data_IF_004847311006
#
_entry.id   IF_004847311006
#
_cell.length_a   1.000
_cell.length_b   1.000
_cell.length_c   1.000
_cell.angle_alpha   90.00
_cell.angle_beta   90.00
_cell.angle_gamma   90.00
#
_symmetry.space_group_name_H-M   'P 1'
#
loop_
_entity.id
_entity.type
_entity.pdbx_description
1 polymer ?
#
# COMPACT_ATOMS: atom_id res chain seq x y z
N UNK A 1 -10.53 10.91 5.53
CA UNK A 1 -9.92 10.98 5.01
C UNK A 1 -10.56 10.70 3.09
N UNK A 2 -9.78 11.49 1.70
CA UNK A 2 -10.47 11.33 0.85
C UNK A 2 -9.49 10.44 -0.03
N UNK A 3 -9.40 10.03 -1.12
CA UNK A 3 -9.18 9.49 -2.43
C UNK A 3 -7.71 9.75 -2.72
N UNK A 4 -7.49 11.12 -3.01
CA UNK A 4 -6.33 11.67 -3.31
C UNK A 4 -5.15 12.17 -1.78
N UNK A 5 -5.95 12.15 -0.41
CA UNK A 5 -5.08 12.06 0.60
C UNK A 5 -4.80 10.17 1.04
N UNK A 6 -5.74 9.46 0.48
CA UNK A 6 -5.25 8.10 0.49
C UNK A 6 -4.05 7.60 -0.31
N UNK A 7 -4.49 8.36 -1.69
CA UNK A 7 -2.95 7.88 -2.88
C UNK A 7 -1.45 8.38 -1.92
N UNK A 8 -1.70 9.63 -1.50
CA UNK A 8 -0.37 10.42 -1.17
C UNK A 8 0.16 9.34 0.38
N UNK A 9 -0.61 8.66 1.14
CA UNK A 9 -0.20 8.24 2.44
C UNK A 9 0.10 6.73 1.76
N UNK A 10 -0.60 6.33 0.52
CA UNK A 10 -0.26 5.03 -0.27
C UNK A 10 1.38 5.58 -1.35
N UNK A 11 1.80 6.38 -1.29
CA UNK A 11 2.91 7.02 -2.14
C UNK A 11 4.25 6.83 -0.99
N UNK A 12 3.63 7.58 0.22
CA UNK A 12 4.47 7.82 1.40
C UNK A 12 5.15 6.36 1.82
N UNK A 13 4.28 5.87 2.34
CA UNK A 13 4.61 4.38 2.93
C UNK A 13 6.18 3.38 1.69
N UNK A 14 5.11 3.75 0.19
CA UNK A 14 6.08 2.94 -0.94
C UNK A 14 7.26 3.59 -0.98
N UNK A 15 7.80 5.10 -0.56
CA UNK A 15 8.59 5.53 -0.90
C UNK A 15 9.81 5.40 0.38
N UNK A 16 9.16 4.73 1.23
CA UNK A 16 10.22 4.12 2.62
C UNK A 16 10.62 3.23 2.48
N UNK A 17 10.05 1.81 1.79
CA UNK A 17 10.27 1.25 1.28
C UNK A 17 10.85 0.30 -0.18
N UNK A 18 11.16 1.72 -0.24
CA UNK A 18 11.93 2.06 -2.37
C UNK A 18 13.43 1.63 -1.98
N UNK A 19 14.00 0.84 -1.56
CA UNK A 19 15.52 0.42 -1.36
C UNK A 19 16.08 1.11 -2.83
N UNK A 20 15.45 0.59 -3.96
CA UNK A 20 16.00 0.54 -5.20
C UNK A 20 15.39 1.99 -6.02
N UNK A 21 15.15 2.96 -5.60
CA UNK A 21 15.10 4.28 -5.80
C UNK A 21 14.16 4.67 -7.23
N UNK A 22 13.07 3.58 -7.10
CA UNK A 22 12.30 3.88 -8.23
C UNK A 22 11.14 4.93 -7.62
N UNK A 23 10.30 4.94 -9.39
CA UNK A 23 9.55 6.71 -9.12
C UNK A 23 8.17 6.31 -8.70
N UNK A 24 7.84 6.84 -7.46
CA UNK A 24 7.16 6.83 -7.19
C UNK A 24 5.57 7.65 -7.58
N UNK A 25 4.57 7.36 -8.16
CA UNK A 25 3.38 7.96 -8.22
C UNK A 25 2.24 7.45 -8.60
N UNK A 26 1.28 7.47 -9.13
CA UNK A 26 -0.53 6.78 -9.06
C UNK A 26 -0.26 5.18 -9.57
N UNK A 27 0.68 4.96 -10.67
CA UNK A 27 0.65 4.27 -11.58
C UNK A 27 1.50 2.87 -11.05
N UNK A 28 2.16 3.68 -9.83
CA UNK A 28 3.59 2.82 -8.96
C UNK A 28 2.49 1.19 -8.66
N UNK A 29 2.75 -0.18 -9.54
CA UNK A 29 2.37 -1.24 -8.81
C UNK A 29 3.43 -1.92 -7.66
N UNK A 30 2.51 -2.02 -6.96
CA UNK A 30 2.92 -2.37 -5.33
C UNK A 30 4.28 -3.52 -5.08
N UNK A 31 4.13 -4.74 -5.89
CA UNK A 31 5.33 -5.52 -6.29
C UNK A 31 6.47 -5.34 -6.74
N UNK A 32 6.46 -4.14 -7.51
CA UNK A 32 7.74 -3.54 -7.41
C UNK A 32 8.91 -2.82 -6.74
N UNK A 33 8.00 -2.66 -5.55
CA UNK A 33 8.42 -1.58 -4.57
C UNK A 33 8.19 -2.98 -3.02
N UNK A 34 7.59 -3.02 -2.81
CA UNK A 34 7.28 -4.45 -1.60
C UNK A 34 7.64 -5.68 -2.47
N UNK A 35 7.85 -6.68 -1.31
CA UNK A 35 8.65 -8.06 -1.34
C UNK A 35 7.60 -8.75 -0.35
N UNK A 36 7.46 -10.19 -0.47
CA UNK A 36 7.21 -11.03 -0.22
C UNK A 36 8.27 -11.74 0.86
N UNK A 37 9.51 -11.56 0.34
CA UNK A 37 10.83 -12.39 0.89
C UNK A 37 11.57 -11.43 1.50
N UNK A 38 11.44 -9.95 2.22
CA UNK A 38 12.05 -9.54 2.65
C UNK A 38 11.91 -8.87 3.93
N UNK A 39 12.18 -10.15 4.49
CA UNK A 39 11.84 -10.43 6.07
C UNK A 39 11.82 -11.75 6.95
N UNK A 40 11.41 -11.50 7.76
CA UNK A 40 11.88 -12.69 9.03
C UNK A 40 9.97 -13.40 8.71
N UNK A 41 9.43 -14.45 8.28
CA UNK A 41 8.34 -15.04 8.22
C UNK A 41 6.97 -14.31 7.60
N UNK A 42 6.40 -13.99 8.16
CA UNK A 42 4.76 -13.10 8.03
C UNK A 42 5.48 -11.46 8.20
N UNK A 43 6.54 -11.20 8.36
CA UNK A 43 6.83 -9.76 8.60
C UNK A 43 7.66 -9.19 7.71
N UNK A 44 7.20 -9.28 6.28
CA UNK A 44 7.50 -8.82 4.95
C UNK A 44 6.92 -7.69 4.86
N UNK A 45 7.78 -6.79 3.75
CA UNK A 45 7.43 -5.52 3.80
C UNK A 45 5.83 -5.35 2.83
N UNK A 46 5.37 -6.34 2.17
CA UNK A 46 4.17 -6.47 1.67
C UNK A 46 2.94 -6.47 2.76
N UNK A 47 3.23 -7.21 3.80
CA UNK A 47 2.26 -7.41 5.15
C UNK A 47 2.35 -6.12 5.73
N UNK A 48 3.52 -5.47 6.04
CA UNK A 48 3.30 -4.48 6.55
C UNK A 48 2.84 -3.64 6.29
N UNK A 49 3.31 -3.08 5.05
CA UNK A 49 2.35 -2.08 3.89
C UNK A 49 0.96 -2.43 4.20
N UNK A 50 0.53 -3.49 4.67
CA UNK A 50 -1.39 -3.79 4.48
C UNK A 50 -1.60 -3.19 5.64
N UNK A 51 -0.39 -3.85 6.34
CA UNK A 51 -1.65 -3.63 7.86
C UNK A 51 -1.21 -1.98 8.37
N UNK A 52 -0.19 -1.05 7.48
CA UNK A 52 0.01 0.17 8.09
C UNK A 52 -0.93 1.03 7.52
N UNK A 53 -1.38 0.77 6.20
CA UNK A 53 -2.82 1.62 5.38
C UNK A 53 -4.12 1.13 5.99
N UNK A 54 -4.22 -0.48 6.47
CA UNK A 54 -5.33 -0.49 7.27
C UNK A 54 -5.75 0.15 8.55
N UNK A 55 -4.76 0.25 9.24
CA UNK A 55 -4.63 0.97 10.45
C UNK A 55 -4.61 3.13 10.49
N UNK A 56 -4.38 3.07 9.23
CA UNK A 56 -4.67 4.76 8.83
C UNK A 56 -6.09 4.58 8.13
N UNK A 57 -6.23 3.93 7.65
CA UNK A 57 -7.66 3.99 7.32
C UNK A 57 -9.01 4.03 8.59
N UNK A 58 -8.55 3.14 9.34
CA UNK A 58 -9.36 2.88 10.78
C UNK A 58 -9.17 4.03 11.80
N UNK A 59 -7.88 4.49 11.57
CA UNK A 59 -7.74 6.05 12.03
C UNK A 59 -8.67 6.98 11.91
N UNK A 60 -8.73 7.23 10.52
CA UNK A 60 -9.24 8.23 9.59
C UNK A 60 -10.97 7.93 9.50
N UNK A 61 -11.62 7.28 10.05
CA UNK A 61 -12.85 6.95 10.10
C UNK A 61 -13.45 5.97 9.30
N UNK A 62 -12.41 5.21 8.82
CA UNK A 62 -12.90 4.21 7.65
C UNK A 62 -13.22 3.05 7.89
N UNK A 63 -14.24 1.97 6.96
CA UNK A 63 -14.43 0.98 7.45
C UNK A 63 -13.06 -0.06 6.97
N UNK A 64 -12.74 -0.94 7.38
CA UNK A 64 -12.09 -1.95 7.28
C UNK A 64 -12.05 -3.04 6.07
N UNK A 65 -11.79 -2.92 5.11
CA UNK A 65 -12.63 -3.07 3.62
C UNK A 65 -11.61 -4.63 3.43
N UNK A 66 -12.35 -5.05 2.51
CA UNK A 66 -11.23 -6.59 2.33
C UNK A 66 -10.74 -6.13 0.98
N UNK A 67 -9.67 -6.86 1.26
CA UNK A 67 -8.94 -6.27 -0.07
C UNK A 67 -8.99 -6.93 -1.10
N UNK A 68 -8.58 -6.15 -2.77
CA UNK A 68 -8.33 -7.52 -3.34
C UNK A 68 -7.72 -8.59 -3.88
N UNK A 69 -7.62 -9.58 -4.20
CA UNK A 69 -6.94 -10.68 -3.63
C UNK A 69 -5.59 -10.57 -4.90
N UNK A 70 -5.68 -9.85 -5.64
CA UNK A 70 -4.90 -9.37 -6.63
C UNK A 70 -4.13 -7.89 -6.68
N UNK A 71 -4.32 -7.16 -5.17
CA UNK A 71 -3.79 -5.58 -5.29
C UNK A 71 -2.46 -5.84 -5.42
N UNK A 72 -1.57 -6.53 -4.84
CA UNK A 72 -0.01 -6.62 -5.25
C UNK A 72 0.20 -6.17 -6.67
N UNK A 73 -0.43 -6.78 -7.61
CA UNK A 73 -0.08 -6.77 -9.13
C UNK A 73 -0.43 -5.36 -9.58
N UNK A 74 -1.14 -4.28 -8.73
CA UNK A 74 -1.99 -3.67 -8.81
C UNK A 74 -1.04 -2.51 -8.89
N UNK A 75 -1.54 -1.37 -8.89
CA UNK A 75 -1.04 0.37 -8.84
C UNK A 75 -1.91 0.82 -7.77
N UNK A 76 -1.42 2.00 -7.58
CA UNK A 76 -1.45 2.88 -6.23
C UNK A 76 -3.05 3.29 -6.42
N UNK A 77 -3.49 3.62 -7.65
CA UNK A 77 -4.78 4.26 -8.30
C UNK A 77 -5.67 3.43 -8.23
N UNK A 78 -5.76 2.07 -8.54
CA UNK A 78 -6.44 1.02 -8.40
C UNK A 78 -6.89 0.66 -6.99
N UNK A 79 -5.73 0.51 -6.00
CA UNK A 79 -6.06 0.17 -5.25
C UNK A 79 -7.00 1.11 -4.20
N UNK A 80 -6.33 2.08 -4.05
CA UNK A 80 -6.68 3.09 -3.26
C UNK A 80 -9.23 3.78 -3.73
N UNK A 81 -8.96 3.23 -4.74
CA UNK A 81 -10.31 3.53 -5.38
C UNK A 81 -11.09 2.32 -4.99
N UNK A 82 -10.64 0.75 -4.38
CA UNK A 82 -11.22 -0.10 -4.18
C UNK A 82 -11.46 -0.45 -2.70
N UNK A 83 -10.41 0.14 -1.85
CA UNK A 83 -10.56 0.68 -0.59
C UNK A 83 -10.67 1.43 0.52
N UNK A 84 -10.66 2.59 -0.03
CA UNK A 84 -11.95 3.91 0.46
C UNK A 84 -13.16 3.77 0.04
#
# INVERSE_FOLDING_TARGET
>A
MNLVQLKEVMKYHLRNFNDEGEVINDQTVHNKILSTTDGFGNANSKYVYRAVIRWTMKKNGHQDKVWPADWFDKDVSYLASKIL
#
